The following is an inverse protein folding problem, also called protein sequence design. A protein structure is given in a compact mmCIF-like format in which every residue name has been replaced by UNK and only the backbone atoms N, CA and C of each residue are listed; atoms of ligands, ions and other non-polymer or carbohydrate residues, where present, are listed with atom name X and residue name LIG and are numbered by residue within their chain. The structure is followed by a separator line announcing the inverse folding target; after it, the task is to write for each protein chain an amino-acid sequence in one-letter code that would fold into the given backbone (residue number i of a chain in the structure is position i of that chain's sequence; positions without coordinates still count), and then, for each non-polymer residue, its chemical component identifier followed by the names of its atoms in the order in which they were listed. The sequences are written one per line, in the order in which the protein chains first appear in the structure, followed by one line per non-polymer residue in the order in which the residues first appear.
data_IF_451344836498
#
_entry.id   IF_451344836498
#
_cell.length_a   1.000
_cell.length_b   1.000
_cell.length_c   1.000
_cell.angle_alpha   90.00
_cell.angle_beta   90.00
_cell.angle_gamma   90.00
#
_symmetry.space_group_name_H-M   'P 1'
#
loop_
_entity.id
_entity.type
_entity.pdbx_description
1 polymer ?
#
# COMPACT_ATOMS: atom_id res chain seq x y z
N UNK A 1 26.51 -8.10 -24.53
CA UNK A 1 26.74 -8.08 -23.11
C UNK A 1 26.57 -8.67 -22.17
N UNK A 2 27.13 -9.05 -21.07
CA UNK A 2 26.76 -9.93 -20.02
C UNK A 2 25.04 -9.26 -19.47
N UNK A 3 23.98 -10.48 -19.25
CA UNK A 3 23.05 -10.05 -18.55
C UNK A 3 23.03 -9.92 -17.07
N UNK A 4 22.37 -8.90 -16.73
CA UNK A 4 22.34 -8.63 -15.25
C UNK A 4 21.85 -9.57 -14.12
N UNK A 5 22.62 -9.92 -13.59
CA UNK A 5 22.05 -11.11 -12.34
C UNK A 5 20.83 -10.43 -11.08
N UNK A 6 19.65 -11.14 -11.39
CA UNK A 6 19.11 -9.88 -9.85
C UNK A 6 19.29 -9.81 -8.91
N UNK A 7 19.22 -8.82 -7.90
CA UNK A 7 19.80 -8.74 -6.68
C UNK A 7 19.79 -10.11 -5.76
N UNK A 8 20.50 -10.33 -5.03
CA UNK A 8 20.64 -11.80 -4.57
C UNK A 8 20.07 -11.98 -3.24
N UNK A 9 19.34 -10.62 -2.12
CA UNK A 9 18.47 -10.78 -1.29
C UNK A 9 17.08 -10.82 -1.77
N UNK A 10 16.24 -10.60 -3.23
CA UNK A 10 15.59 -11.39 -3.81
C UNK A 10 15.24 -12.15 -2.97
N UNK A 11 15.74 -13.59 -3.06
CA UNK A 11 15.67 -15.03 -3.19
C UNK A 11 15.47 -15.53 -1.48
N UNK A 12 15.16 -14.62 -0.70
CA UNK A 12 15.08 -14.42 0.40
C UNK A 12 14.17 -13.69 1.18
N UNK A 13 12.97 -12.80 0.33
CA UNK A 13 12.75 -12.01 0.78
C UNK A 13 10.80 -12.18 0.59
N UNK A 14 10.98 -11.84 1.73
CA UNK A 14 9.19 -12.48 1.42
C UNK A 14 8.34 -11.04 1.60
N UNK A 15 7.49 -11.01 0.42
CA UNK A 15 7.16 -9.93 -0.80
C UNK A 15 5.84 -9.67 0.11
N UNK A 16 5.40 -8.57 0.68
CA UNK A 16 3.69 -8.19 1.26
C UNK A 16 3.46 -7.32 0.20
N UNK A 17 2.41 -7.40 -0.47
CA UNK A 17 1.23 -6.01 -1.64
C UNK A 17 0.52 -5.90 -1.07
N UNK A 18 0.94 -4.15 -1.05
CA UNK A 18 -0.14 -3.36 -0.42
C UNK A 18 -0.87 -2.19 -1.45
N UNK A 19 -1.87 -2.53 -1.29
CA UNK A 19 -2.69 -1.16 -2.26
C UNK A 19 -3.17 -0.10 -1.40
N UNK A 20 -3.12 1.07 -1.47
CA UNK A 20 -2.29 2.18 -0.52
C UNK A 20 -4.23 2.30 0.06
N UNK A 21 -4.56 2.37 -0.57
CA UNK A 21 -6.25 3.45 -0.06
C UNK A 21 -7.26 2.11 0.56
N UNK A 22 -6.83 0.82 0.44
CA UNK A 22 -7.19 -0.02 1.49
C UNK A 22 -6.97 -0.81 2.63
N UNK A 23 -5.49 -0.25 2.45
CA UNK A 23 -4.54 -1.10 3.81
C UNK A 23 -4.42 -0.12 4.94
N UNK A 24 -4.43 1.22 4.92
CA UNK A 24 -5.46 1.33 6.48
C UNK A 24 -5.84 3.04 6.31
N UNK A 25 -6.65 3.53 6.41
CA UNK A 25 -6.23 5.09 6.65
C UNK A 25 -5.69 5.39 8.18
N UNK A 26 -4.49 6.39 8.24
CA UNK A 26 -3.72 7.10 8.96
C UNK A 26 -3.72 7.68 9.16
N UNK A 27 -4.24 9.21 8.80
CA UNK A 27 -4.49 10.45 8.66
C UNK A 27 -5.97 10.85 7.84
N UNK A 28 -6.98 10.91 8.49
CA UNK A 28 -8.08 11.55 7.28
C UNK A 28 -8.24 12.97 7.44
N UNK A 29 -7.09 13.76 7.72
CA UNK A 29 -6.90 15.28 7.31
C UNK A 29 -6.44 15.07 5.80
N UNK A 30 -6.03 13.95 5.28
CA UNK A 30 -5.81 13.75 3.65
C UNK A 30 -6.69 13.05 2.58
N UNK A 31 -8.05 12.68 3.30
CA UNK A 31 -8.65 11.81 2.51
C UNK A 31 -9.61 12.06 1.01
N UNK A 32 -9.42 11.62 0.20
CA UNK A 32 -9.67 12.65 -0.61
C UNK A 32 -11.76 12.30 -0.87
N UNK A 33 -12.19 13.71 -1.49
CA UNK A 33 -13.40 14.20 -1.26
C UNK A 33 -14.45 12.62 -1.78
N UNK A 34 -15.31 12.46 -1.15
CA UNK A 34 -15.84 11.08 -1.07
C UNK A 34 -15.75 10.27 -0.65
N UNK A 35 -14.42 10.01 -0.03
CA UNK A 35 -14.35 9.13 1.07
C UNK A 35 -15.47 8.00 1.23
N UNK A 36 -15.43 6.58 1.07
CA UNK A 36 -16.53 6.28 2.21
C UNK A 36 -16.06 5.45 3.30
N UNK A 37 -16.95 5.49 4.53
CA UNK A 37 -16.55 4.58 5.30
C UNK A 37 -15.48 3.53 5.13
N UNK A 38 -15.08 2.95 6.35
CA UNK A 38 -13.85 2.22 5.91
C UNK A 38 -14.29 0.92 5.66
N UNK A 39 -16.03 -0.03 6.18
CA UNK A 39 -16.23 -1.13 6.40
C UNK A 39 -17.06 -1.26 4.81
N UNK A 40 -17.25 -0.11 3.98
CA UNK A 40 -18.15 -0.20 2.84
C UNK A 40 -17.80 -1.09 1.86
N UNK A 41 -18.42 -1.82 0.96
CA UNK A 41 -17.83 -2.44 -0.36
C UNK A 41 -17.51 -1.74 -1.31
N UNK A 42 -16.05 -1.99 -1.63
CA UNK A 42 -15.42 -1.03 -2.78
C UNK A 42 -15.63 -1.26 -4.17
N UNK A 43 -15.70 0.14 -4.68
CA UNK A 43 -16.31 0.32 -6.02
C UNK A 43 -14.95 0.46 -6.99
N UNK A 44 -15.08 0.27 -8.57
CA UNK A 44 -13.93 0.29 -9.56
C UNK A 44 -13.48 2.48 -9.32
N UNK A 45 -14.63 3.46 -8.07
CA UNK A 45 -14.23 4.39 -7.85
C UNK A 45 -14.16 5.36 -6.84
N UNK A 46 -14.48 4.18 -5.95
CA UNK A 46 -14.53 5.44 -4.13
C UNK A 46 -13.08 4.78 -3.63
N UNK A 47 -13.48 5.74 -2.68
CA UNK A 47 -12.10 5.87 -2.21
C UNK A 47 -12.08 5.55 -1.07
N UNK A 48 -11.18 5.12 0.37
CA UNK A 48 -12.00 4.05 1.19
C UNK A 48 -10.62 5.30 2.57
N UNK A 49 -9.80 6.39 2.04
CA UNK A 49 -8.92 6.99 3.01
C UNK A 49 -7.62 6.46 3.09
N UNK A 50 -7.44 5.45 2.45
CA UNK A 50 -6.13 4.31 2.60
C UNK A 50 -4.81 5.31 2.89
N UNK A 51 -3.50 5.11 3.12
CA UNK A 51 -2.60 6.48 2.99
C UNK A 51 -1.07 5.56 3.35
N UNK A 52 0.07 6.31 2.96
CA UNK A 52 1.44 6.06 3.78
C UNK A 52 1.85 6.19 5.47
N UNK A 53 0.55 7.07 5.77
CA UNK A 53 0.47 7.10 7.24
C UNK A 53 0.21 5.88 7.81
N UNK A 54 -0.98 4.88 7.56
CA UNK A 54 -1.55 4.02 7.75
C UNK A 54 -0.84 2.75 7.64
N UNK A 55 0.16 2.98 6.55
CA UNK A 55 1.13 1.68 6.52
C UNK A 55 2.73 2.00 7.49
N UNK A 56 2.92 3.15 8.02
CA UNK A 56 3.53 3.57 8.87
C UNK A 56 3.00 3.04 10.18
N UNK A 57 2.04 3.07 10.66
CA UNK A 57 1.26 2.90 11.54
C UNK A 57 0.83 1.53 11.61
N UNK A 58 1.87 0.84 10.64
CA UNK A 58 1.37 -1.19 10.35
C UNK A 58 2.64 -1.75 10.38
N UNK A 59 4.12 -0.61 10.64
CA UNK A 59 4.83 -1.75 10.38
C UNK A 59 5.40 -2.79 10.97
N UNK A 60 4.52 -2.27 12.22
CA UNK A 60 5.01 -3.30 13.71
C UNK A 60 4.36 -4.74 13.71
N UNK A 61 2.67 -5.04 12.94
CA UNK A 61 2.25 -5.90 12.44
C UNK A 61 3.09 -6.75 11.24
N UNK A 62 3.55 -5.62 9.79
CA UNK A 62 4.32 -5.82 9.00
C UNK A 62 5.60 -6.75 9.82
N UNK A 63 6.54 -6.57 10.35
CA UNK A 63 7.50 -7.00 10.79
C UNK A 63 7.06 -8.28 11.62
N UNK A 64 6.03 -8.35 12.17
CA UNK A 64 5.93 -9.29 13.83
C UNK A 64 5.22 -10.55 12.72
N UNK A 65 4.42 -10.64 11.25
CA UNK A 65 3.87 -11.18 10.27
C UNK A 65 5.35 -11.50 9.53
N UNK A 66 6.30 -11.53 9.91
CA UNK A 66 7.56 -11.89 9.15
C UNK A 66 8.66 -11.23 8.10
N UNK A 67 7.57 -10.11 7.33
CA UNK A 67 7.52 -9.52 5.81
C UNK A 67 8.81 -8.84 5.69
N UNK A 68 9.75 -9.17 4.70
CA UNK A 68 11.31 -8.56 4.24
C UNK A 68 11.16 -7.58 3.44
N UNK A 69 9.92 -7.42 2.60
CA UNK A 69 9.99 -6.22 1.48
C UNK A 69 8.45 -5.78 1.40
N UNK A 70 8.00 -4.62 0.84
CA UNK A 70 6.75 -4.23 0.55
C UNK A 70 6.68 -3.98 -1.09
N UNK A 71 6.10 -4.14 -1.53
CA UNK A 71 5.47 -3.88 -3.32
C UNK A 71 4.33 -3.41 -2.97
N UNK A 72 4.05 -1.64 -3.43
CA UNK A 72 3.43 -1.00 -3.57
C UNK A 72 2.57 -1.00 -4.87
N UNK A 73 1.23 -1.14 -4.53
CA UNK A 73 0.45 -0.68 -5.83
C UNK A 73 0.77 1.18 -6.31
N UNK A 74 0.69 1.34 -7.40
CA UNK A 74 1.89 3.53 -7.37
C UNK A 74 1.63 4.67 -6.48
N UNK A 75 1.67 5.47 -5.98
CA UNK A 75 1.53 6.49 -4.76
C UNK A 75 2.01 7.43 -5.60
N UNK A 76 2.04 8.11 -7.29
CA UNK A 76 2.22 9.54 -7.73
C UNK A 76 1.33 10.17 -7.64
N UNK A 77 1.25 11.22 -7.87
CA UNK A 77 -0.25 12.23 -7.80
C UNK A 77 -1.13 11.62 -9.22
N UNK A 78 -2.16 11.15 -8.65
CA UNK A 78 -3.76 10.91 -10.08
C UNK A 78 -4.80 11.21 -9.19
N UNK A 79 -5.73 10.48 -9.84
CA UNK A 79 -7.29 11.38 -9.51
C UNK A 79 -8.11 9.93 -9.29
N UNK A 80 -7.31 9.03 -9.21
CA UNK A 80 -8.25 7.19 -9.26
C UNK A 80 -7.92 6.65 -8.06
N UNK A 81 -8.78 5.43 -7.43
CA UNK A 81 -8.31 4.96 -6.34
C UNK A 81 -7.49 3.98 -6.28
N UNK A 82 -6.78 3.42 -8.03
CA UNK A 82 -5.87 2.89 -8.37
C UNK A 82 -4.52 3.46 -8.83
N UNK A 83 -5.05 4.48 -8.92
CA UNK A 83 -3.80 5.33 -9.62
C UNK A 83 -5.13 6.96 -10.22
#
# INVERSE_FOLDING_TARGET
MREPSPPTWVRDAVFYQIFPDRFRSGDPGNDPPGTQPWDDPPTHRSFSGGDLVGVLQKLDYLRDLGVTALYLTPIFTASTNHR
#
